data_IF_759683578509
#
_entry.id   IF_759683578509
#
_cell.length_a   1.000
_cell.length_b   1.000
_cell.length_c   1.000
_cell.angle_alpha   90.00
_cell.angle_beta   90.00
_cell.angle_gamma   90.00
#
_symmetry.space_group_name_H-M   'P 1'
#
loop_
_entity.id
_entity.type
_entity.pdbx_description
1 polymer ?
#
# COMPACT_ATOMS: atom_id res chain seq x y z
N UNK A 1 15.71 -3.08 19.14
CA UNK A 1 16.31 -3.95 18.87
C UNK A 1 15.58 -3.98 17.05
N UNK A 2 16.02 -3.66 16.27
CA UNK A 2 15.20 -3.18 15.26
C UNK A 2 15.36 -4.43 14.12
N UNK A 3 14.54 -5.28 13.74
CA UNK A 3 14.03 -6.60 13.52
C UNK A 3 14.19 -6.79 12.05
N UNK A 4 15.54 -5.84 11.46
CA UNK A 4 15.74 -6.45 9.97
C UNK A 4 16.50 -7.66 9.97
N UNK A 5 16.50 -8.69 9.76
CA UNK A 5 16.64 -9.70 9.54
C UNK A 5 15.90 -10.42 8.49
N UNK A 6 16.59 -11.02 7.36
CA UNK A 6 16.19 -11.49 5.90
C UNK A 6 15.74 -12.79 6.50
N UNK A 7 15.46 -12.96 7.95
CA UNK A 7 14.91 -14.71 8.18
C UNK A 7 13.29 -14.28 8.95
N UNK A 8 12.86 -13.25 9.58
CA UNK A 8 11.92 -12.53 10.88
C UNK A 8 10.64 -12.39 10.37
N UNK A 9 10.51 -12.71 8.74
CA UNK A 9 8.94 -12.83 8.28
C UNK A 9 8.36 -13.71 7.06
N UNK A 10 8.20 -14.69 7.50
CA UNK A 10 8.55 -15.83 6.48
C UNK A 10 6.78 -15.54 5.42
N UNK A 11 7.49 -14.46 4.34
CA UNK A 11 6.20 -14.64 3.27
C UNK A 11 5.71 -13.13 3.59
N UNK A 12 6.00 -12.25 4.28
CA UNK A 12 5.61 -10.79 4.37
C UNK A 12 6.13 -9.79 2.93
N UNK A 13 5.43 -9.25 2.34
CA UNK A 13 5.79 -8.31 0.74
C UNK A 13 6.02 -7.33 1.21
N UNK A 14 7.43 -6.89 1.43
CA UNK A 14 7.76 -5.76 2.49
C UNK A 14 7.61 -4.17 0.90
N UNK A 15 6.96 -4.67 -0.21
CA UNK A 15 6.74 -3.62 -1.39
C UNK A 15 5.41 -3.35 -0.79
N UNK A 16 4.52 -4.54 -0.02
CA UNK A 16 3.04 -3.93 -0.03
C UNK A 16 2.71 -4.00 1.18
N UNK A 17 3.44 -2.73 2.06
CA UNK A 17 2.92 -2.76 2.89
C UNK A 17 1.63 -1.74 3.40
N UNK A 18 0.31 -2.35 3.97
CA UNK A 18 -0.70 -2.21 4.27
C UNK A 18 -1.18 -0.84 4.38
N UNK A 19 -1.47 0.15 3.45
CA UNK A 19 -2.08 1.44 3.25
C UNK A 19 -0.89 2.29 2.76
N UNK A 20 0.39 2.13 2.39
CA UNK A 20 1.55 2.42 1.32
C UNK A 20 0.75 2.40 -0.02
N UNK A 21 1.85 3.60 -0.91
CA UNK A 21 1.76 3.22 -2.07
C UNK A 21 3.68 3.27 -2.50
N UNK A 22 3.66 2.18 -3.06
CA UNK A 22 5.23 1.90 -3.91
C UNK A 22 4.94 1.07 -4.57
N UNK A 23 6.44 1.68 -5.60
CA UNK A 23 6.75 0.84 -6.43
C UNK A 23 7.03 -0.85 -6.05
N UNK A 24 6.85 -1.66 -6.62
CA UNK A 24 7.32 -3.57 -6.59
C UNK A 24 8.34 -3.29 -7.13
N UNK A 25 9.44 -3.75 -6.11
CA UNK A 25 10.90 -4.17 -7.01
C UNK A 25 10.93 -5.62 -6.15
N UNK A 26 11.48 -6.15 -6.98
CA UNK A 26 12.46 -7.41 -6.73
C UNK A 26 13.13 -7.00 -4.97
N UNK A 27 12.86 -8.08 -4.13
CA UNK A 27 13.53 -8.47 -2.88
C UNK A 27 15.33 -8.74 -2.86
N UNK A 28 15.95 -7.85 -3.03
CA UNK A 28 17.41 -8.37 -3.11
C UNK A 28 18.10 -8.80 -1.82
N UNK A 29 18.68 -9.85 -2.13
CA UNK A 29 19.68 -10.41 -1.08
C UNK A 29 20.39 -9.58 -0.30
N UNK A 30 20.62 -9.70 1.28
CA UNK A 30 21.34 -8.51 2.07
C UNK A 30 23.00 -8.34 1.19
N UNK A 31 23.19 -8.95 0.97
CA UNK A 31 24.67 -9.19 0.20
C UNK A 31 24.89 -9.48 -1.36
N UNK A 32 23.65 -8.31 -2.17
CA UNK A 32 23.57 -8.34 -3.78
C UNK A 32 24.45 -6.24 -3.73
N UNK A 33 25.61 -6.51 -4.45
CA UNK A 33 26.11 -5.65 -4.70
C UNK A 33 25.10 -4.77 -5.14
N UNK A 34 24.30 -5.29 -5.97
CA UNK A 34 22.79 -4.01 -6.55
C UNK A 34 22.52 -3.09 -5.67
N UNK A 35 22.21 -3.86 -4.36
CA UNK A 35 21.87 -2.92 -3.48
C UNK A 35 22.58 -1.50 -3.14
N UNK A 36 21.65 -0.75 -3.15
CA UNK A 36 21.60 0.82 -3.10
C UNK A 36 22.49 0.71 -1.83
N UNK A 37 23.65 1.62 -1.47
CA UNK A 37 24.48 2.03 -0.67
C UNK A 37 23.58 2.52 0.30
N UNK A 38 23.47 2.28 1.60
CA UNK A 38 22.42 2.87 2.85
C UNK A 38 22.49 3.93 2.99
N UNK A 39 22.95 5.22 2.06
CA UNK A 39 23.23 6.64 2.55
C UNK A 39 22.00 7.08 3.37
N UNK A 40 21.87 7.17 4.58
CA UNK A 40 20.91 7.79 6.11
C UNK A 40 20.37 6.55 6.15
N UNK A 41 20.13 6.41 7.15
CA UNK A 41 18.80 5.43 7.73
C UNK A 41 17.44 6.42 7.89
N UNK A 42 17.54 7.58 7.22
CA UNK A 42 16.81 8.81 7.56
C UNK A 42 16.79 9.29 6.30
N UNK A 43 16.45 9.66 5.41
CA UNK A 43 15.92 10.24 4.57
C UNK A 43 14.83 11.44 5.30
N UNK A 44 14.83 12.57 5.24
CA UNK A 44 13.99 13.52 5.62
C UNK A 44 13.44 13.84 4.47
N UNK A 45 11.69 14.20 4.59
CA UNK A 45 11.05 14.22 3.30
C UNK A 45 11.39 15.59 3.31
N UNK A 46 11.51 16.17 1.83
CA UNK A 46 11.99 17.25 1.44
C UNK A 46 10.08 18.01 1.30
N UNK A 47 9.01 17.68 2.19
CA UNK A 47 8.08 17.79 1.97
C UNK A 47 7.77 18.66 3.61
N UNK A 48 6.96 19.30 3.74
CA UNK A 48 6.80 19.70 5.72
C UNK A 48 5.42 19.48 5.76
N UNK A 49 4.54 19.10 4.63
CA UNK A 49 2.90 19.05 4.76
C UNK A 49 2.56 17.33 4.97
N UNK A 50 3.07 17.23 6.48
CA UNK A 50 2.19 15.92 6.94
C UNK A 50 1.85 15.85 8.50
N UNK A 51 0.55 15.47 8.76
CA UNK A 51 0.33 15.84 9.66
C UNK A 51 -1.60 14.74 10.21
N UNK A 52 -1.85 15.31 11.56
CA UNK A 52 -3.40 14.81 11.50
C UNK A 52 -4.11 15.92 12.52
N UNK A 53 -5.62 15.71 12.35
CA UNK A 53 -6.24 16.34 13.55
C UNK A 53 -6.91 15.11 14.08
N UNK A 54 -7.60 15.77 15.40
CA UNK A 54 -8.65 15.18 15.87
C UNK A 54 -9.69 16.01 16.10
N UNK A 55 -10.92 15.92 16.07
CA UNK A 55 -11.88 16.73 16.44
C UNK A 55 -12.52 16.02 17.66
N UNK A 56 -12.12 16.63 19.07
CA UNK A 56 -12.88 16.25 20.51
C UNK A 56 -12.55 14.88 20.51
N UNK A 57 -11.38 14.02 19.91
CA UNK A 57 -11.10 13.04 20.53
C UNK A 57 -12.12 11.49 19.75
N UNK A 58 -12.92 11.82 19.20
CA UNK A 58 -13.78 11.18 17.50
C UNK A 58 -13.00 11.29 16.16
N UNK A 59 -14.02 11.78 15.53
CA UNK A 59 -13.48 11.83 14.09
C UNK A 59 -12.01 12.97 13.93
N UNK A 60 -11.40 12.27 12.86
CA UNK A 60 -9.98 12.65 12.44
C UNK A 60 -10.17 13.00 10.92
N UNK A 61 -8.98 13.97 10.42
CA UNK A 61 -8.10 13.89 9.47
C UNK A 61 -6.58 13.38 9.45
N UNK A 62 -5.67 12.56 8.91
CA UNK A 62 -4.78 12.47 8.23
C UNK A 62 -3.90 12.65 6.74
N UNK A 63 -2.88 13.41 6.60
CA UNK A 63 -2.55 13.96 5.13
C UNK A 63 -1.24 14.18 5.00
N UNK A 64 -0.55 13.92 4.06
CA UNK A 64 0.99 13.72 3.94
C UNK A 64 1.30 13.99 2.56
N UNK A 65 2.62 14.60 1.90
CA UNK A 65 3.22 14.73 0.58
C UNK A 65 4.15 14.09 0.75
N UNK A 66 4.32 13.14 0.18
CA UNK A 66 5.14 11.87 -0.40
C UNK A 66 6.21 12.45 -1.75
N UNK A 67 7.40 11.84 -1.17
CA UNK A 67 8.22 11.50 -2.62
C UNK A 67 9.32 10.82 -2.20
N UNK A 68 9.88 10.00 -2.67
CA UNK A 68 11.00 9.15 -2.33
C UNK A 68 12.15 9.30 -3.15
N UNK A 69 12.94 10.09 -1.90
CA UNK A 69 13.99 10.24 -2.09
C UNK A 69 15.08 9.16 -2.42
N UNK A 70 14.66 8.50 -3.56
CA UNK A 70 15.83 7.83 -4.36
C UNK A 70 17.23 8.20 -4.36
N UNK A 71 18.46 7.46 -4.38
CA UNK A 71 19.54 8.30 -4.62
C UNK A 71 19.90 8.67 -5.71
N UNK A 72 20.42 9.64 -6.28
CA UNK A 72 20.96 10.32 -7.75
C UNK A 72 21.46 9.07 -8.65
N UNK A 73 21.14 8.09 -8.43
CA UNK A 73 21.42 7.19 -9.72
C UNK A 73 20.01 6.81 -10.29
N UNK A 74 19.11 7.02 -9.71
CA UNK A 74 17.46 6.57 -9.05
C UNK A 74 16.99 7.19 -9.39
N UNK A 75 16.61 8.19 -10.87
CA UNK A 75 16.33 9.67 -11.21
C UNK A 75 14.52 9.50 -11.66
N UNK A 76 14.02 8.71 -10.46
CA UNK A 76 12.50 8.38 -10.24
C UNK A 76 11.80 8.03 -8.90
N UNK A 77 11.79 9.74 -8.32
CA UNK A 77 11.11 9.93 -7.36
C UNK A 77 9.69 9.64 -7.56
N UNK A 78 8.79 8.64 -6.79
CA UNK A 78 7.81 8.42 -6.70
C UNK A 78 7.14 9.38 -5.98
N UNK A 79 6.37 10.33 -7.06
CA UNK A 79 5.15 11.01 -5.91
C UNK A 79 3.96 10.43 -5.53
N UNK A 80 3.44 11.31 -4.37
CA UNK A 80 1.88 11.20 -3.98
C UNK A 80 1.43 12.44 -3.18
N UNK A 81 -0.01 11.92 -2.99
CA UNK A 81 -0.70 12.79 -2.02
C UNK A 81 -2.06 12.15 -1.67
N UNK A 82 -1.81 11.86 -0.07
CA UNK A 82 -2.50 10.87 0.53
C UNK A 82 -3.15 11.77 1.67
N UNK A 83 -4.56 11.17 1.46
CA UNK A 83 -5.33 11.37 2.82
C UNK A 83 -6.18 10.53 3.44
N UNK A 84 -6.28 10.57 4.96
CA UNK A 84 -7.23 9.69 5.39
C UNK A 84 -8.24 10.30 6.23
N UNK A 85 -9.51 10.24 5.76
CA UNK A 85 -10.47 10.67 7.13
C UNK A 85 -11.68 9.74 8.11
N UNK A 86 -11.09 9.85 9.22
CA UNK A 86 -12.02 8.84 10.31
C UNK A 86 -13.22 9.60 10.60
N UNK A 87 -14.62 8.46 10.40
CA UNK A 87 -15.44 8.42 10.81
C UNK A 87 -15.97 7.49 11.49
N UNK A 88 -16.20 7.74 13.02
CA UNK A 88 -16.42 6.56 13.93
C UNK A 88 -15.64 5.37 13.05
N UNK A 89 -16.48 4.26 12.77
CA UNK A 89 -15.73 2.56 12.09
C UNK A 89 -15.53 2.90 10.73
N UNK A 90 -15.73 3.88 10.05
CA UNK A 90 -15.38 4.16 8.64
C UNK A 90 -14.33 5.18 8.40
N UNK A 91 -13.15 4.66 7.70
CA UNK A 91 -12.10 5.24 6.93
C UNK A 91 -11.80 5.30 5.73
N UNK A 92 -12.34 6.78 5.11
CA UNK A 92 -12.06 6.89 4.10
C UNK A 92 -10.56 7.39 3.68
N UNK A 93 -10.28 6.50 2.67
CA UNK A 93 -9.14 6.43 1.89
C UNK A 93 -8.44 7.08 0.91
N UNK A 94 -7.88 8.70 0.21
CA UNK A 94 -7.57 8.81 -0.72
C UNK A 94 -6.24 9.37 -1.31
N UNK A 95 -6.52 9.06 -2.85
CA UNK A 95 -5.14 9.10 -2.94
C UNK A 95 -4.82 10.19 -4.47
N UNK A 96 -3.71 11.10 -4.88
CA UNK A 96 -3.84 11.85 -5.53
C UNK A 96 -2.53 12.06 -5.93
N UNK A 97 -2.14 12.41 -7.92
CA UNK A 97 -0.95 13.16 -7.51
C UNK A 97 -0.44 11.54 -7.48
N UNK A 98 -0.74 11.12 -7.61
CA UNK A 98 0.49 9.69 -8.01
C UNK A 98 1.35 9.42 -9.26
N UNK A 99 2.56 9.65 -9.15
CA UNK A 99 3.43 9.99 -10.12
C UNK A 99 4.75 9.06 -10.12
N UNK A 100 5.06 8.28 -11.00
CA UNK A 100 6.60 7.09 -11.13
C UNK A 100 7.08 7.63 -12.42
N UNK A 101 8.30 8.16 -12.39
CA UNK A 101 9.07 8.53 -13.77
C UNK A 101 9.88 6.49 -14.35
N UNK A 102 9.94 6.09 -13.22
CA UNK A 102 10.16 4.55 -13.60
C UNK A 102 9.45 3.63 -14.17
N UNK A 103 9.24 3.73 -15.53
CA UNK A 103 8.38 2.75 -15.99
C UNK A 103 8.40 0.87 -16.13
N UNK A 104 9.30 0.25 -15.50
CA UNK A 104 10.21 -0.97 -14.93
C UNK A 104 9.42 -1.16 -13.71
N UNK A 105 9.01 -0.68 -12.96
CA UNK A 105 8.35 -1.00 -11.82
C UNK A 105 6.67 -0.35 -11.47
N UNK A 106 5.99 -1.46 -11.26
CA UNK A 106 4.53 -0.75 -11.25
C UNK A 106 4.53 -0.40 -10.13
N UNK A 107 3.73 0.99 -9.91
CA UNK A 107 3.07 1.83 -8.56
C UNK A 107 2.20 1.27 -8.16
N UNK A 108 1.90 0.20 -6.65
CA UNK A 108 0.47 -0.37 -6.08
C UNK A 108 0.16 0.73 -4.84
N UNK A 109 -1.33 0.99 -4.94
CA UNK A 109 -1.46 1.08 -3.28
C UNK A 109 -1.77 0.02 -2.82
N UNK A 110 -1.76 -1.09 -1.45
CA UNK A 110 -1.89 -1.91 -0.21
C UNK A 110 -2.92 -1.57 0.31
N UNK A 111 -3.97 -2.10 -0.22
CA UNK A 111 -5.36 -2.15 0.78
C UNK A 111 -4.94 -3.46 2.21
N UNK A 112 -4.62 -4.34 1.99
CA UNK A 112 -4.15 -5.29 3.49
C UNK A 112 -3.49 -6.05 2.58
N UNK A 113 -2.70 -6.60 3.33
CA UNK A 113 -1.82 -8.08 3.41
C UNK A 113 -1.86 -8.70 4.65
N UNK A 114 -2.48 -10.39 4.95
CA UNK A 114 -2.78 -10.68 5.92
C UNK A 114 -2.11 -11.91 5.62
N UNK A 115 -1.55 -12.60 6.75
CA UNK A 115 -1.21 -14.26 6.96
C UNK A 115 -2.06 -14.87 6.68
N UNK A 116 -2.63 -15.89 6.41
CA UNK A 116 -3.72 -17.01 6.09
C UNK A 116 -3.17 -17.99 7.05
N UNK A 117 -4.05 -19.08 7.71
CA UNK A 117 -4.08 -19.90 8.51
C UNK A 117 -3.48 -21.68 7.15
N UNK A 118 -2.67 -22.30 7.92
CA UNK A 118 -2.13 -23.33 7.07
C UNK A 118 -3.42 -24.41 7.20
N UNK A 119 -3.70 -24.10 7.84
CA UNK A 119 -5.21 -25.07 8.63
C UNK A 119 -6.40 -24.26 8.36
N UNK A 120 -7.33 -24.29 7.57
CA UNK A 120 -8.94 -24.00 7.37
C UNK A 120 -8.27 -22.64 7.19
N UNK A 121 -7.79 -21.84 5.63
CA UNK A 121 -7.49 -20.25 5.87
C UNK A 121 -9.16 -19.73 5.35
N UNK A 122 -9.12 -18.34 6.52
CA UNK A 122 -10.20 -17.62 6.13
C UNK A 122 -10.48 -16.87 4.85
N UNK A 123 -11.73 -17.31 4.53
CA UNK A 123 -11.87 -16.63 3.40
C UNK A 123 -11.85 -15.19 3.18
N UNK A 124 -11.63 -14.71 1.80
CA UNK A 124 -11.76 -13.39 1.07
C UNK A 124 -13.40 -13.18 0.57
N UNK A 125 -13.69 -11.93 0.90
CA UNK A 125 -15.29 -11.59 0.41
C UNK A 125 -14.97 -10.82 -0.78
N UNK A 126 -15.39 -11.07 -1.93
CA UNK A 126 -15.40 -10.53 -3.47
C UNK A 126 -16.88 -10.20 -3.51
N UNK A 127 -17.35 -9.16 -4.11
CA UNK A 127 -19.03 -8.69 -4.23
C UNK A 127 -19.95 -9.98 -3.40
N UNK A 128 -19.43 -10.48 -2.35
CA UNK A 128 -20.28 -10.98 -1.51
C UNK A 128 -20.48 -12.63 -1.58
N UNK A 129 -19.30 -12.80 -2.86
CA UNK A 129 -18.75 -14.17 -2.77
C UNK A 129 -17.78 -14.87 -2.15
N UNK A 130 -17.25 -15.75 -1.48
CA UNK A 130 -16.54 -16.35 -0.49
C UNK A 130 -15.57 -17.20 -1.31
N UNK A 131 -14.39 -16.98 -1.33
CA UNK A 131 -12.97 -17.15 -1.60
C UNK A 131 -12.10 -18.10 -0.82
N UNK A 132 -11.81 -19.22 -0.82
CA UNK A 132 -10.81 -19.60 0.49
C UNK A 132 -9.65 -20.91 -0.30
N UNK A 133 -10.04 -20.72 -1.98
CA UNK A 133 -9.00 -21.61 -2.31
C UNK A 133 -7.46 -20.86 -2.53
N UNK A 134 -6.40 -21.92 -2.22
CA UNK A 134 -4.90 -20.91 -2.47
C UNK A 134 -4.38 -21.77 -3.42
N UNK A 135 -3.46 -21.35 -4.45
CA UNK A 135 -3.67 -19.87 -4.97
C UNK A 135 -5.03 -19.51 -5.50
N UNK A 136 -5.47 -18.02 -5.23
CA UNK A 136 -6.46 -17.23 -5.75
C UNK A 136 -6.09 -16.26 -6.44
N UNK A 137 -6.37 -15.55 -7.69
CA UNK A 137 -6.06 -14.57 -8.16
C UNK A 137 -7.26 -13.70 -8.89
N UNK A 138 -7.73 -12.61 -8.37
CA UNK A 138 -8.74 -11.88 -9.25
C UNK A 138 -8.00 -10.46 -9.72
N UNK A 139 -8.42 -10.19 -11.31
CA UNK A 139 -8.62 -9.19 -11.75
C UNK A 139 -9.71 -8.40 -11.59
N UNK A 140 -10.03 -6.98 -11.40
CA UNK A 140 -11.22 -6.22 -11.68
C UNK A 140 -11.02 -6.17 -13.21
N UNK A 141 -12.24 -5.88 -13.79
CA UNK A 141 -12.07 -5.64 -15.52
C UNK A 141 -13.73 -5.16 -15.65
N UNK A 142 -13.61 -4.22 -16.72
CA UNK A 142 -14.66 -3.70 -16.97
C UNK A 142 -15.99 -2.71 -15.81
N UNK A 143 -16.90 -3.43 -15.82
CA UNK A 143 -18.33 -2.84 -15.00
C UNK A 143 -17.29 -2.89 -13.12
N UNK A 144 -16.91 -4.29 -13.13
CA UNK A 144 -16.46 -4.16 -11.98
C UNK A 144 -15.58 -3.25 -11.22
N UNK A 145 -15.09 -2.53 -12.07
CA UNK A 145 -13.75 -1.22 -11.68
C UNK A 145 -14.70 -0.04 -11.28
N UNK A 146 -16.30 0.05 -11.17
CA UNK A 146 -16.32 1.50 -10.86
C UNK A 146 -17.08 0.98 -9.00
N UNK A 147 -16.80 -0.28 -9.00
CA UNK A 147 -17.32 -0.30 -7.22
C UNK A 147 -17.17 -1.92 -6.98
N UNK A 148 -15.95 -2.25 -6.26
CA UNK A 148 -15.39 -3.24 -6.00
C UNK A 148 -15.31 -3.44 -4.37
N UNK A 149 -16.14 -4.35 -3.69
CA UNK A 149 -16.68 -4.72 -2.79
C UNK A 149 -15.59 -5.68 -2.02
N UNK A 150 -14.54 -5.60 -0.93
CA UNK A 150 -13.67 -6.77 -0.49
C UNK A 150 -14.00 -6.74 0.90
N UNK A 151 -13.87 -8.05 1.51
CA UNK A 151 -13.85 -8.06 2.90
C UNK A 151 -12.34 -8.76 3.09
N UNK A 152 -11.49 -8.41 4.16
CA UNK A 152 -10.37 -9.29 4.29
C UNK A 152 -10.53 -10.40 5.24
N UNK A 153 -9.75 -11.57 5.25
CA UNK A 153 -9.75 -12.47 6.20
C UNK A 153 -10.15 -12.36 7.52
N UNK A 154 -9.41 -11.57 8.43
CA UNK A 154 -9.57 -10.77 9.20
C UNK A 154 -11.28 -9.99 9.86
N UNK A 155 -12.13 -10.04 8.58
CA UNK A 155 -13.18 -9.10 8.77
C UNK A 155 -13.43 -7.78 8.10
N UNK A 156 -12.34 -7.29 7.93
CA UNK A 156 -12.28 -5.53 7.43
C UNK A 156 -12.93 -5.54 6.43
N UNK A 157 -13.77 -4.42 5.95
CA UNK A 157 -14.49 -4.18 4.66
C UNK A 157 -13.88 -3.15 3.89
N UNK A 158 -13.69 -3.54 2.34
CA UNK A 158 -12.96 -1.84 1.48
C UNK A 158 -13.75 -1.67 0.69
N UNK A 159 -14.29 -0.68 0.47
CA UNK A 159 -15.36 -0.31 -1.04
C UNK A 159 -13.84 0.44 -1.76
N UNK A 160 -13.76 0.11 -3.26
CA UNK A 160 -12.87 0.14 -3.77
C UNK A 160 -13.54 0.98 -4.76
N UNK A 161 -13.59 2.38 -5.10
CA UNK A 161 -13.75 3.17 -6.05
C UNK A 161 -13.17 3.82 -6.96
N UNK A 162 -12.98 3.18 -8.62
CA UNK A 162 -12.85 4.18 -9.30
C UNK A 162 -13.31 5.77 -9.84
N UNK A 163 -12.64 6.49 -10.06
CA UNK A 163 -13.16 7.37 -10.42
C UNK A 163 -13.09 6.89 -11.76
N UNK A 164 -14.25 7.18 -12.94
CA UNK A 164 -14.09 7.09 -14.18
C UNK A 164 -13.07 8.37 -14.86
N UNK A 165 -11.69 8.40 -15.06
CA UNK A 165 -11.15 9.55 -15.68
C UNK A 165 -9.45 9.96 -15.63
N UNK A 166 -9.12 9.15 -14.15
CA UNK A 166 -7.48 9.46 -14.59
C UNK A 166 -7.08 8.29 -14.12
N UNK A 167 -6.80 7.39 -15.02
CA UNK A 167 -5.35 6.20 -15.29
C UNK A 167 -4.75 6.97 -16.57
N UNK A 168 -3.43 7.52 -16.59
CA UNK A 168 -2.82 8.05 -17.30
C UNK A 168 -1.56 7.07 -17.31
#
# INVERSE_FOLDING_TARGET
>A
ASGWTAAGAAGFDWFHVPGTTAPHRPILPSNSSARPEPRGKYADSPHSFVGGLSDRGGDGAFGYHFEDMAAPTLAAALTCRKSAFLFDELLVLLGSDIASPDPAHAVHTTLFQTALAASDPAPILLNGSSHAAVPFHYRAAGPDRAELRVRDPVGNGYVVQSTPGELR
#
